data_IF_282045867666
#
_entry.id   IF_282045867666
#
_cell.length_a   1.000
_cell.length_b   1.000
_cell.length_c   1.000
_cell.angle_alpha   90.00
_cell.angle_beta   90.00
_cell.angle_gamma   90.00
#
_symmetry.space_group_name_H-M   'P 1'
#
loop_
_entity.id
_entity.type
_entity.pdbx_description
1 polymer ?
#
# COMPACT_ATOMS: atom_id res chain seq x y z
N UNK A 1 -3.47 -16.31 5.97
CA UNK A 1 -4.13 -15.53 4.80
C UNK A 1 -4.21 -14.27 5.25
N UNK A 2 -3.42 -13.35 3.98
CA UNK A 2 -3.86 -11.88 4.26
C UNK A 2 -4.54 -11.44 3.12
N UNK A 3 -5.39 -9.98 3.16
CA UNK A 3 -5.91 -9.45 2.14
C UNK A 3 -4.91 -8.11 2.10
N UNK A 4 -4.27 -7.82 1.61
CA UNK A 4 -3.63 -6.75 0.66
C UNK A 4 -4.52 -5.68 0.72
N UNK A 5 -5.11 -5.04 0.97
CA UNK A 5 -5.60 -3.45 0.98
C UNK A 5 -5.20 -1.86 1.65
N UNK A 6 -4.80 -2.50 2.93
CA UNK A 6 -4.60 -1.35 3.77
C UNK A 6 -2.94 -0.32 3.69
N UNK A 7 -2.91 0.87 3.47
CA UNK A 7 -1.50 1.29 3.70
C UNK A 7 -0.46 2.08 5.16
N UNK A 8 -1.40 2.68 5.92
CA UNK A 8 -1.25 3.32 7.07
C UNK A 8 -1.26 2.19 8.22
N UNK A 9 -2.38 0.95 8.07
CA UNK A 9 -2.51 0.37 8.87
C UNK A 9 -2.08 -1.00 8.62
N UNK A 10 -2.18 -1.97 9.16
CA UNK A 10 -1.60 -3.14 9.11
C UNK A 10 -2.96 -3.97 8.39
N UNK A 11 -2.39 -5.09 7.17
CA UNK A 11 -3.39 -5.48 6.67
C UNK A 11 -4.05 -6.78 7.19
N UNK A 12 -5.64 -7.23 6.59
CA UNK A 12 -5.88 -8.05 7.68
C UNK A 12 -5.43 -9.05 7.19
N UNK A 13 -5.91 -10.11 8.08
CA UNK A 13 -5.75 -11.40 8.00
C UNK A 13 -6.55 -12.53 8.93
N UNK A 14 -6.67 -13.58 8.16
CA UNK A 14 -7.68 -14.98 8.82
C UNK A 14 -6.78 -16.02 8.69
N UNK A 15 -7.12 -16.94 9.00
CA UNK A 15 -7.00 -18.30 8.98
C UNK A 15 -7.68 -19.03 8.16
N UNK A 16 -7.16 -19.99 7.03
CA UNK A 16 -8.08 -20.71 6.20
C UNK A 16 -8.18 -22.25 7.82
N UNK A 17 -9.41 -22.96 7.40
CA UNK A 17 -9.38 -24.72 8.23
C UNK A 17 -8.60 -25.50 7.19
N UNK A 18 -8.53 -26.80 7.54
CA UNK A 18 -8.10 -27.69 6.79
C UNK A 18 -8.86 -28.29 5.41
N UNK A 19 -10.25 -27.97 5.24
CA UNK A 19 -11.40 -28.56 4.44
C UNK A 19 -10.75 -26.90 3.05
N UNK A 20 -11.07 -25.50 4.00
CA UNK A 20 -10.62 -24.80 2.94
C UNK A 20 -9.75 -24.17 2.39
N UNK A 21 -8.28 -24.86 2.71
CA UNK A 21 -7.16 -25.16 2.79
C UNK A 21 -6.41 -26.24 1.19
N UNK A 22 -7.57 -27.30 1.51
CA UNK A 22 -7.64 -28.20 0.41
C UNK A 22 -8.30 -27.99 -0.66
N UNK A 23 -9.60 -27.11 -0.82
CA UNK A 23 -10.58 -26.37 -1.51
C UNK A 23 -9.35 -25.63 -2.12
N UNK A 24 -8.94 -24.55 -2.14
CA UNK A 24 -7.81 -24.11 -2.29
C UNK A 24 -7.12 -24.69 -2.98
N UNK A 25 -6.03 -25.08 -3.06
CA UNK A 25 -5.43 -25.95 -3.50
C UNK A 25 -6.05 -26.79 -4.55
N UNK A 26 -7.45 -27.33 -4.97
CA UNK A 26 -8.02 -28.17 -5.83
C UNK A 26 -8.59 -26.89 -7.07
N UNK A 27 -8.83 -25.70 -6.28
CA UNK A 27 -9.17 -24.74 -7.19
C UNK A 27 -8.10 -24.00 -7.83
N UNK A 28 -6.94 -24.07 -7.24
CA UNK A 28 -5.74 -24.02 -8.30
C UNK A 28 -5.36 -24.74 -9.26
N UNK A 29 -5.45 -25.88 -8.85
CA UNK A 29 -4.97 -27.33 -10.08
C UNK A 29 -6.13 -27.56 -10.79
N UNK A 30 -7.09 -26.58 -10.48
CA UNK A 30 -7.91 -26.62 -11.69
C UNK A 30 -7.80 -25.51 -12.48
N UNK A 31 -6.89 -24.92 -12.85
CA UNK A 31 -6.32 -23.27 -13.32
C UNK A 31 -5.71 -24.22 -14.38
N UNK A 32 -6.24 -24.28 -15.85
CA UNK A 32 -5.42 -24.75 -16.96
C UNK A 32 -4.44 -23.44 -17.37
N UNK A 33 -4.97 -22.67 -17.74
CA UNK A 33 -4.29 -21.94 -18.22
C UNK A 33 -2.75 -21.17 -17.62
N UNK A 34 -1.87 -21.08 -17.88
CA UNK A 34 -0.60 -20.53 -17.57
C UNK A 34 -0.48 -18.89 -17.98
N UNK A 35 0.28 -18.12 -17.65
CA UNK A 35 0.94 -17.17 -17.74
C UNK A 35 2.20 -16.31 -17.37
N UNK A 36 3.30 -16.20 -18.00
CA UNK A 36 4.60 -15.54 -17.89
C UNK A 36 4.79 -14.14 -16.54
N UNK A 37 3.45 -13.66 -16.46
CA UNK A 37 2.98 -12.52 -15.70
C UNK A 37 3.16 -13.20 -14.29
N UNK A 38 3.74 -12.76 -12.71
CA UNK A 38 3.64 -12.66 -11.70
C UNK A 38 2.50 -12.19 -11.35
N UNK A 39 2.02 -12.45 -9.91
CA UNK A 39 0.98 -11.90 -9.46
C UNK A 39 1.59 -10.77 -8.75
N UNK A 40 0.72 -9.43 -8.89
CA UNK A 40 1.54 -8.28 -8.78
C UNK A 40 1.39 -7.76 -7.25
N UNK A 41 2.73 -8.75 -6.46
CA UNK A 41 2.93 -8.59 -5.27
C UNK A 41 3.14 -7.57 -4.74
N UNK A 42 3.94 -6.47 -5.80
CA UNK A 42 5.01 -5.19 -5.96
C UNK A 42 4.44 -3.87 -6.65
N UNK A 43 3.50 -4.10 -7.36
CA UNK A 43 3.17 -2.68 -8.34
C UNK A 43 2.46 -2.32 -7.61
N UNK A 44 2.52 -2.08 -6.67
CA UNK A 44 2.16 -0.80 -5.70
C UNK A 44 0.98 -0.04 -5.89
N UNK A 45 0.48 0.83 -5.22
CA UNK A 45 -0.74 1.63 -5.16
C UNK A 45 -1.70 1.66 -3.91
N UNK A 46 -2.61 2.40 -4.17
CA UNK A 46 -3.84 2.39 -3.09
C UNK A 46 -5.14 1.79 -3.19
N UNK A 47 -5.04 1.01 -2.33
CA UNK A 47 -6.23 0.07 -2.20
C UNK A 47 -5.90 -1.16 -2.35
N UNK A 48 -7.58 -2.24 -2.97
CA UNK A 48 -6.67 -3.51 -3.71
C UNK A 48 -5.44 -3.43 -4.04
N UNK A 49 -5.15 -4.81 -3.48
CA UNK A 49 -3.88 -5.43 -4.49
C UNK A 49 -3.83 -6.71 -4.25
N UNK A 50 -4.91 -7.71 -3.92
CA UNK A 50 -4.94 -8.94 -4.08
C UNK A 50 -4.69 -9.41 -2.54
N UNK A 51 -4.52 -11.01 -2.68
CA UNK A 51 -4.46 -11.88 -1.49
C UNK A 51 -2.82 -12.40 -1.52
N UNK A 52 -2.63 -12.91 -0.55
CA UNK A 52 -1.27 -13.35 0.26
C UNK A 52 -1.61 -14.94 0.79
N UNK A 53 -1.12 -16.24 0.71
CA UNK A 53 -1.64 -17.56 1.54
C UNK A 53 -0.36 -17.83 1.61
N UNK A 54 0.16 -18.03 2.79
CA UNK A 54 1.15 -18.61 3.38
C UNK A 54 0.82 -19.88 4.78
N UNK A 55 1.49 -20.90 4.26
CA UNK A 55 1.12 -21.82 5.31
C UNK A 55 2.93 -22.61 5.19
N UNK A 56 2.63 -23.29 6.57
CA UNK A 56 4.24 -24.15 7.09
C UNK A 56 4.05 -25.31 6.27
N UNK A 57 5.17 -26.14 6.91
CA UNK A 57 5.63 -27.29 6.21
C UNK A 57 4.67 -28.51 7.15
N UNK A 58 3.93 -28.22 7.85
CA UNK A 58 3.23 -29.03 8.86
C UNK A 58 1.96 -29.07 8.55
N UNK A 59 1.54 -27.79 7.75
CA UNK A 59 0.34 -27.52 7.55
C UNK A 59 -0.49 -29.01 6.66
N UNK A 60 -1.87 -28.66 6.49
CA UNK A 60 -2.44 -30.41 5.77
C UNK A 60 -2.24 -29.64 4.44
N UNK A 61 -1.36 -28.67 4.05
CA UNK A 61 -1.54 -28.79 2.37
C UNK A 61 0.23 -28.23 2.07
N UNK A 62 1.11 -28.82 3.09
CA UNK A 62 2.75 -28.82 3.09
C UNK A 62 2.99 -27.17 2.68
N UNK A 63 3.89 -26.95 2.88
CA UNK A 63 4.75 -25.59 2.86
C UNK A 63 4.36 -24.52 1.39
N UNK A 64 3.28 -23.79 1.25
CA UNK A 64 2.44 -23.18 0.29
C UNK A 64 2.42 -21.75 0.57
N UNK A 65 3.44 -20.70 -0.64
CA UNK A 65 3.55 -19.26 -1.03
C UNK A 65 2.58 -18.82 -1.73
N UNK A 66 1.36 -18.67 -1.82
CA UNK A 66 0.24 -17.93 -3.32
C UNK A 66 0.24 -16.05 -2.75
N UNK A 67 0.39 -15.93 -4.04
CA UNK A 67 0.26 -14.56 -4.63
C UNK A 67 -1.13 -14.27 -5.64
N UNK A 68 -2.18 -13.70 -5.52
CA UNK A 68 -3.28 -14.03 -6.13
C UNK A 68 -3.74 -12.23 -6.20
N UNK A 69 -3.56 -12.29 -7.34
CA UNK A 69 -3.69 -10.55 -8.11
C UNK A 69 -4.59 -10.49 -9.20
N UNK A 70 -5.46 -9.97 -9.25
CA UNK A 70 -5.98 -9.32 -11.56
C UNK A 70 -6.13 -10.81 -11.90
N UNK A 71 -6.42 -11.72 -11.56
CA UNK A 71 -6.44 -13.23 -12.53
C UNK A 71 -5.50 -13.88 -12.23
N UNK A 72 -3.80 -13.50 -11.84
CA UNK A 72 -3.13 -14.31 -11.94
C UNK A 72 -3.00 -14.79 -10.49
N UNK A 73 -2.47 -16.05 -10.24
CA UNK A 73 -2.22 -17.06 -9.53
C UNK A 73 -0.46 -16.75 -9.38
N UNK A 74 -0.02 -16.74 -8.69
CA UNK A 74 1.57 -16.98 -8.64
C UNK A 74 1.89 -17.75 -7.35
N UNK A 75 2.46 -18.94 -7.43
CA UNK A 75 3.30 -20.11 -6.89
C UNK A 75 4.20 -19.72 -6.01
N UNK A 76 5.29 -18.90 -6.69
CA UNK A 76 6.50 -18.33 -5.99
C UNK A 76 7.47 -19.31 -6.90
N UNK A 77 7.22 -20.29 -7.20
CA UNK A 77 8.37 -21.20 -8.24
C UNK A 77 8.84 -20.02 -9.05
N UNK A 78 10.02 -20.93 -9.91
CA UNK A 78 10.57 -20.71 -10.85
C UNK A 78 9.73 -21.21 -12.31
N UNK A 79 8.72 -21.61 -11.50
CA UNK A 79 7.72 -21.87 -12.75
C UNK A 79 6.52 -20.83 -13.07
N UNK A 80 5.79 -20.86 -14.38
CA UNK A 80 4.86 -19.78 -14.69
C UNK A 80 3.52 -19.69 -13.96
N UNK A 81 3.31 -18.33 -13.43
CA UNK A 81 1.98 -18.46 -12.79
C UNK A 81 1.01 -19.06 -13.70
N UNK A 82 -0.30 -18.77 -13.21
CA UNK A 82 -1.33 -19.41 -13.36
C UNK A 82 -2.76 -18.06 -13.90
N UNK A 83 -3.36 -17.99 -15.02
CA UNK A 83 -4.32 -17.14 -15.17
C UNK A 83 -5.63 -17.94 -15.06
N UNK A 84 -6.67 -17.44 -13.55
CA UNK A 84 -7.66 -17.47 -13.74
C UNK A 84 -8.45 -16.19 -13.88
N UNK A 85 -9.09 -16.52 -15.37
CA UNK A 85 -9.93 -15.20 -16.09
C UNK A 85 -11.21 -14.92 -15.45
N UNK A 86 -12.08 -15.73 -14.59
CA UNK A 86 -13.23 -15.45 -14.22
C UNK A 86 -12.60 -14.95 -12.07
N UNK A 87 -11.40 -15.21 -12.09
CA UNK A 87 -11.40 -14.31 -10.68
C UNK A 87 -11.61 -15.43 -9.79
N UNK A 88 -12.71 -16.48 -9.63
CA UNK A 88 -12.83 -17.23 -8.78
C UNK A 88 -11.94 -17.53 -7.51
N UNK A 89 -11.11 -17.11 -7.69
CA UNK A 89 -9.94 -17.56 -6.76
C UNK A 89 -9.66 -16.45 -5.75
N UNK A 90 -10.25 -15.52 -6.22
CA UNK A 90 -10.06 -14.38 -5.60
C UNK A 90 -11.15 -13.53 -5.19
N UNK A 91 -12.69 -14.53 -5.57
CA UNK A 91 -13.57 -14.27 -4.98
C UNK A 91 -13.77 -15.07 -3.81
N UNK A 92 -13.75 -16.20 -4.37
CA UNK A 92 -13.63 -17.59 -3.31
C UNK A 92 -13.17 -17.16 -1.88
N UNK A 93 -11.38 -16.36 -2.05
CA UNK A 93 -10.80 -15.98 -1.23
C UNK A 93 -11.57 -14.70 -0.22
N UNK A 94 -12.12 -14.15 -0.74
CA UNK A 94 -12.78 -12.94 0.24
C UNK A 94 -13.87 -13.42 0.65
N UNK A 95 -14.44 -14.79 0.34
CA UNK A 95 -16.04 -15.05 1.15
C UNK A 95 -15.47 -15.68 2.69
N UNK A 96 -13.96 -16.55 2.34
CA UNK A 96 -13.43 -17.44 3.41
C UNK A 96 -13.07 -16.23 4.59
N UNK A 97 -12.91 -14.89 4.40
CA UNK A 97 -12.66 -14.59 5.36
C UNK A 97 -13.39 -14.37 6.72
N UNK A 98 -13.04 -14.55 7.56
CA UNK A 98 -13.88 -14.89 9.14
C UNK A 98 -13.51 -13.81 9.81
N UNK A 99 -12.62 -12.21 9.47
CA UNK A 99 -12.62 -11.38 10.07
C UNK A 99 -13.79 -10.14 9.48
N UNK A 100 -14.29 -9.55 10.71
CA UNK A 100 -15.46 -8.14 10.02
C UNK A 100 -14.57 -7.45 9.31
N UNK A 101 -14.69 -7.20 8.03
CA UNK A 101 -13.93 -5.96 7.46
C UNK A 101 -14.91 -4.83 7.85
N UNK A 102 -13.98 -3.49 7.53
CA UNK A 102 -14.95 -2.34 7.87
C UNK A 102 -16.16 -2.47 6.51
N UNK A 103 -17.08 -1.90 6.65
CA UNK A 103 -18.16 -2.77 5.23
C UNK A 103 -17.43 -1.42 3.88
N UNK A 104 -16.91 -1.00 3.60
CA UNK A 104 -16.36 0.02 2.24
C UNK A 104 -14.89 -1.04 2.16
N UNK A 105 -14.40 -1.87 2.86
CA UNK A 105 -13.52 -2.43 2.33
C UNK A 105 -13.92 -3.38 1.65
N UNK A 106 -14.94 -4.56 1.79
CA UNK A 106 -15.55 -5.72 1.07
C UNK A 106 -16.62 -4.49 0.09
N UNK A 107 -16.96 -3.83 -0.15
CA UNK A 107 -17.82 -3.18 -1.07
C UNK A 107 -16.36 -2.75 -2.30
N UNK A 108 -15.41 -1.98 -1.46
CA UNK A 108 -14.28 -1.77 -2.35
C UNK A 108 -13.58 -3.07 -3.10
N UNK A 109 -13.18 -3.91 -2.46
CA UNK A 109 -12.75 -5.50 -3.27
C UNK A 109 -13.38 -5.66 -3.74
N UNK A 110 -14.73 -6.38 -3.83
CA UNK A 110 -15.94 -6.40 -4.33
C UNK A 110 -16.44 -5.95 -5.87
N UNK A 111 -16.36 -4.44 -6.06
CA UNK A 111 -15.69 -3.72 -6.92
C UNK A 111 -14.66 -3.82 -7.59
N UNK A 112 -13.36 -3.39 -7.01
CA UNK A 112 -12.07 -4.38 -7.77
C UNK A 112 -11.91 -5.44 -8.82
N UNK A 113 -13.30 -6.57 -8.16
CA UNK A 113 -13.26 -8.12 -8.44
C UNK A 113 -14.23 -8.44 -9.70
N UNK A 114 -15.04 -7.73 -9.66
CA UNK A 114 -16.11 -7.06 -10.75
C UNK A 114 -15.21 -6.61 -11.99
N UNK A 115 -14.22 -5.98 -12.15
CA UNK A 115 -13.50 -6.00 -13.37
C UNK A 115 -12.63 -7.55 -13.87
N UNK A 116 -12.98 -7.63 -15.39
CA UNK A 116 -12.73 -8.69 -16.05
C UNK A 116 -11.44 -9.21 -15.86
N UNK A 117 -10.57 -9.81 -15.58
CA UNK A 117 -9.27 -10.45 -15.31
C UNK A 117 -8.18 -9.94 -16.11
N UNK A 118 -8.56 -10.04 -17.70
CA UNK A 118 -7.75 -9.21 -18.85
C UNK A 118 -7.57 -7.81 -19.06
N UNK A 119 -8.59 -7.05 -18.44
CA UNK A 119 -8.63 -5.72 -17.94
C UNK A 119 -7.99 -5.19 -16.60
N UNK A 120 -7.80 -5.58 -15.50
CA UNK A 120 -7.05 -5.45 -14.35
C UNK A 120 -5.57 -6.20 -14.44
N UNK A 121 -5.65 -6.78 -15.56
CA UNK A 121 -3.84 -6.91 -15.22
C UNK A 121 -3.40 -6.51 -16.35
N UNK A 122 -4.29 -5.81 -17.84
CA UNK A 122 -4.29 -4.86 -18.61
C UNK A 122 -3.75 -3.13 -17.85
N UNK A 123 -4.60 -2.99 -16.84
CA UNK A 123 -4.20 -2.30 -16.16
C UNK A 123 -2.89 -1.41 -15.54
N UNK A 124 -2.92 -3.09 -15.18
CA UNK A 124 -1.58 -3.37 -13.93
C UNK A 124 -0.14 -3.06 -14.84
N UNK A 125 -0.38 -3.98 -15.99
CA UNK A 125 0.66 -3.77 -17.09
C UNK A 125 0.75 -2.16 -17.60
N UNK A 126 -0.01 -1.21 -18.16
CA UNK A 126 -0.21 -0.20 -18.56
C UNK A 126 0.88 0.80 -17.39
N UNK A 127 0.58 0.50 -16.10
CA UNK A 127 1.38 1.27 -15.15
C UNK A 127 2.63 0.75 -14.66
N UNK A 128 2.88 0.09 -15.44
CA UNK A 128 4.39 -0.69 -15.32
C UNK A 128 5.27 0.41 -16.58
N UNK A 129 4.82 0.31 -17.51
CA UNK A 129 5.48 0.19 -18.83
C UNK A 129 5.30 2.16 -18.73
N UNK A 130 4.69 3.06 -18.66
CA UNK A 130 4.96 4.17 -19.03
C UNK A 130 5.77 5.09 -17.97
N UNK A 131 7.11 5.07 -17.67
CA UNK A 131 7.83 6.63 -17.52
C UNK A 131 7.17 7.62 -17.45
N UNK A 132 7.14 7.85 -16.27
CA UNK A 132 6.45 9.78 -16.17
C UNK A 132 7.30 9.80 -17.03
N UNK A 133 6.78 10.92 -17.74
CA UNK A 133 7.47 12.20 -17.94
C UNK A 133 8.31 12.93 -16.89
N UNK A 134 9.31 13.77 -17.60
CA UNK A 134 10.12 14.17 -16.88
C UNK A 134 9.17 15.43 -15.91
N UNK A 135 9.66 15.66 -14.91
CA UNK A 135 8.77 16.15 -13.99
C UNK A 135 9.29 17.54 -13.84
N UNK A 136 8.43 18.91 -13.96
CA UNK A 136 8.36 19.76 -13.67
C UNK A 136 8.64 20.56 -11.97
N UNK A 137 8.50 19.84 -11.76
CA UNK A 137 8.62 19.84 -10.46
C UNK A 137 9.53 20.65 -9.70
N UNK A 138 9.46 21.25 -8.63
CA UNK A 138 10.31 22.65 -7.96
C UNK A 138 10.53 22.14 -6.33
N UNK A 139 11.72 21.75 -6.14
CA UNK A 139 12.36 21.66 -4.82
C UNK A 139 11.96 22.61 -3.56
N UNK A 140 11.11 21.93 -2.59
CA UNK A 140 10.33 23.11 -1.94
C UNK A 140 11.40 22.94 -0.49
N UNK A 141 12.18 21.90 0.27
CA UNK A 141 12.76 21.98 1.31
C UNK A 141 14.48 21.62 0.91
N UNK A 142 15.21 22.15 1.76
CA UNK A 142 16.59 21.86 1.90
C UNK A 142 17.10 20.52 2.45
N UNK A 143 15.88 20.10 3.59
CA UNK A 143 16.21 19.21 3.77
C UNK A 143 15.11 17.84 3.30
N UNK A 144 14.49 17.99 2.38
CA UNK A 144 13.82 16.64 1.71
C UNK A 144 15.12 15.65 1.47
N UNK A 145 14.43 14.63 1.95
CA UNK A 145 14.97 13.37 1.13
C UNK A 145 14.96 13.49 -0.47
N UNK A 146 15.96 12.56 -0.68
CA UNK A 146 16.02 12.34 -2.13
C UNK A 146 14.90 10.75 -2.36
N UNK A 147 14.37 11.03 -3.16
CA UNK A 147 13.52 9.72 -3.19
C UNK A 147 14.89 8.45 -3.78
N UNK A 148 14.65 7.75 -3.01
CA UNK A 148 15.46 6.48 -3.29
C UNK A 148 14.75 5.06 -3.22
N UNK A 149 14.34 4.22 -4.06
CA UNK A 149 13.27 3.19 -3.60
C UNK A 149 14.11 2.21 -3.45
N UNK A 150 15.16 2.04 -3.85
CA UNK A 150 16.38 1.04 -3.62
C UNK A 150 16.80 0.89 -1.77
N UNK A 151 16.69 1.68 -1.22
CA UNK A 151 16.60 1.69 0.14
C UNK A 151 15.42 1.20 0.78
N UNK A 152 14.23 1.30 0.35
CA UNK A 152 12.69 0.91 0.87
C UNK A 152 12.53 -0.23 0.33
N UNK A 153 12.80 -0.57 -0.90
CA UNK A 153 12.21 -1.69 -1.29
C UNK A 153 12.99 -2.99 -1.30
N UNK A 154 13.99 -3.29 -0.30
CA UNK A 154 14.31 -4.20 0.11
C UNK A 154 13.80 -5.56 1.01
N UNK A 155 13.69 -6.67 1.31
CA UNK A 155 13.23 -7.85 1.60
C UNK A 155 13.45 -7.80 3.32
N UNK A 156 14.78 -6.79 3.77
CA UNK A 156 14.03 -6.32 5.31
C UNK A 156 14.04 -5.22 5.60
N UNK A 157 13.20 -4.20 5.19
CA UNK A 157 12.35 -2.66 5.11
C UNK A 157 11.22 -3.11 4.27
N UNK A 158 10.94 -3.16 3.40
CA UNK A 158 9.87 -3.19 2.88
C UNK A 158 8.20 -4.07 3.24
N UNK A 159 8.25 -5.13 3.91
CA UNK A 159 7.26 -5.65 4.79
C UNK A 159 6.92 -4.73 5.99
N UNK A 160 8.03 -4.49 6.40
CA UNK A 160 7.72 -3.89 7.97
C UNK A 160 7.98 -2.59 8.38
N UNK A 161 7.67 -1.38 6.86
CA UNK A 161 8.03 -0.28 6.98
C UNK A 161 6.87 0.08 5.98
N UNK A 162 5.97 1.33 6.44
CA UNK A 162 4.24 1.75 5.80
C UNK A 162 4.49 3.32 5.12
N UNK A 163 3.80 3.70 4.91
CA UNK A 163 3.53 5.21 4.05
C UNK A 163 3.63 6.10 5.38
N UNK A 164 3.57 6.13 6.94
CA UNK A 164 4.24 6.69 7.78
C UNK A 164 5.53 6.92 8.24
N UNK A 165 6.20 5.40 8.36
CA UNK A 165 7.76 5.77 7.77
C UNK A 165 8.24 6.19 7.11
N UNK A 166 7.81 5.84 5.98
CA UNK A 166 8.08 6.71 4.63
C UNK A 166 7.99 8.04 4.32
N UNK A 167 7.46 8.41 4.86
CA UNK A 167 6.91 10.20 4.72
C UNK A 167 7.48 10.34 5.58
N UNK A 168 8.28 10.16 7.11
CA UNK A 168 9.44 10.91 7.98
C UNK A 168 10.52 10.22 7.64
N UNK A 169 10.83 9.29 6.55
CA UNK A 169 12.02 8.74 6.26
C UNK A 169 12.83 7.94 7.82
N UNK A 170 11.87 7.01 8.20
CA UNK A 170 12.70 6.37 9.33
C UNK A 170 12.15 4.93 8.97
N UNK A 171 13.33 3.96 8.93
CA UNK A 171 12.91 2.80 8.81
C UNK A 171 12.73 1.86 10.14
N UNK A 172 12.11 2.32 11.12
CA UNK A 172 11.94 1.53 12.09
C UNK A 172 10.94 0.01 12.63
N UNK A 173 10.92 -0.46 11.44
CA UNK A 173 10.46 -1.67 11.51
C UNK A 173 9.50 -2.26 11.93
N UNK A 174 8.35 -1.22 12.49
CA UNK A 174 7.60 -1.59 13.63
C UNK A 174 6.13 -1.27 13.17
N UNK A 175 6.35 -0.80 11.52
CA UNK A 175 4.87 -0.31 10.98
C UNK A 175 4.50 0.75 11.20
N UNK A 176 4.91 1.85 11.92
CA UNK A 176 4.56 2.74 12.83
C UNK A 176 3.42 3.70 12.79
N UNK A 177 2.75 4.00 13.85
CA UNK A 177 1.31 4.28 13.81
C UNK A 177 1.49 6.01 14.10
N UNK A 178 1.39 7.07 13.34
CA UNK A 178 0.69 8.26 14.36
C UNK A 178 0.59 8.42 15.67
N UNK A 179 1.37 8.94 16.41
CA UNK A 179 0.77 9.39 18.09
C UNK A 179 1.32 8.18 19.03
N UNK A 180 1.43 7.22 17.89
CA UNK A 180 1.98 5.81 18.72
C UNK A 180 3.49 5.60 19.79
N UNK A 181 4.68 6.49 19.27
CA UNK A 181 5.24 6.76 20.28
C UNK A 181 5.69 7.30 21.43
N UNK A 182 4.32 8.24 21.37
CA UNK A 182 3.91 9.34 22.46
C UNK A 182 2.41 8.86 23.29
N UNK A 183 2.10 7.47 23.38
CA UNK A 183 1.03 7.01 23.95
C UNK A 183 -0.53 7.74 23.35
N UNK A 184 -0.55 8.46 22.24
CA UNK A 184 -1.51 9.32 21.44
C UNK A 184 -2.05 8.37 20.08
N UNK A 185 -1.61 7.35 19.85
CA UNK A 185 -2.49 6.68 18.83
C UNK A 185 -3.42 7.35 18.53
N UNK A 186 -4.27 7.65 17.57
CA UNK A 186 -5.38 7.54 17.13
C UNK A 186 -6.65 6.92 17.47
N UNK A 187 -7.88 7.12 17.35
CA UNK A 187 -9.12 6.30 17.83
C UNK A 187 -10.00 6.21 16.78
N UNK A 188 -10.09 6.67 16.08
CA UNK A 188 -10.87 6.96 14.62
C UNK A 188 -10.35 7.43 13.00
N UNK A 189 -10.44 6.62 12.06
CA UNK A 189 -9.87 6.41 11.19
C UNK A 189 -10.46 8.00 9.82
N UNK A 190 -9.91 8.73 10.94
CA UNK A 190 -10.54 10.82 10.16
C UNK A 190 -9.56 11.37 10.20
N UNK A 191 -9.48 12.43 10.05
CA UNK A 191 -8.49 13.75 9.77
C UNK A 191 -8.28 14.40 10.97
N UNK A 192 -9.69 14.54 11.45
CA UNK A 192 -9.45 15.11 13.09
C UNK A 192 -9.08 14.06 14.29
N UNK A 193 -8.71 13.05 14.17
CA UNK A 193 -8.03 11.59 14.57
C UNK A 193 -6.74 11.39 14.68
N UNK A 194 -6.26 11.23 12.98
CA UNK A 194 -5.17 10.83 12.48
C UNK A 194 -4.14 12.34 12.50
N UNK A 195 -4.95 13.40 12.31
CA UNK A 195 -3.65 14.80 12.49
C UNK A 195 -3.57 14.79 13.55
N UNK A 196 -4.16 15.21 14.72
CA UNK A 196 -3.64 15.65 15.92
C UNK A 196 -2.48 14.41 16.62
N UNK A 197 -3.05 13.00 16.06
CA UNK A 197 -1.94 12.07 16.48
C UNK A 197 -0.41 12.60 15.78
N UNK A 198 -0.35 12.59 14.74
CA UNK A 198 0.69 12.69 13.84
C UNK A 198 1.68 14.23 14.81
N UNK A 199 0.91 15.07 15.17
CA UNK A 199 0.81 16.41 15.68
C UNK A 199 1.74 15.89 16.83
N UNK A 200 1.21 15.23 17.86
CA UNK A 200 2.12 14.55 19.00
C UNK A 200 3.47 13.84 18.86
N UNK A 201 3.81 13.49 17.60
CA UNK A 201 5.17 13.18 17.21
C UNK A 201 5.79 14.09 16.58
N UNK A 202 4.91 15.31 16.39
CA UNK A 202 6.13 16.43 15.94
C UNK A 202 6.05 17.19 14.82
N UNK A 203 5.18 16.60 13.98
CA UNK A 203 4.86 17.11 12.76
C UNK A 203 4.04 18.27 12.56
N UNK A 204 4.18 19.26 12.16
CA UNK A 204 3.34 20.49 12.28
C UNK A 204 2.48 20.68 11.04
N UNK A 205 0.93 20.70 11.03
CA UNK A 205 0.28 21.08 10.03
C UNK A 205 0.34 22.56 9.14
N UNK A 206 0.77 22.50 7.94
CA UNK A 206 0.52 23.46 7.15
C UNK A 206 -0.33 23.86 6.15
N UNK A 207 -0.72 25.13 5.80
CA UNK A 207 -2.65 25.21 4.37
C UNK A 207 -1.77 24.65 2.96
N UNK A 208 -0.36 24.77 2.98
CA UNK A 208 0.40 24.66 1.73
C UNK A 208 1.68 24.24 1.54
N UNK A 209 2.13 23.41 0.25
CA UNK A 209 3.74 23.26 0.45
C UNK A 209 4.32 24.65 -0.60
N UNK A 210 3.90 26.03 -0.58
CA UNK A 210 4.10 26.41 -1.47
C UNK A 210 5.47 27.90 -1.06
N UNK A 211 5.72 27.52 0.42
CA UNK A 211 7.01 28.39 1.19
C UNK A 211 7.79 27.52 0.81
N UNK A 212 9.75 28.30 0.38
CA UNK A 212 10.33 27.07 0.77
C UNK A 212 11.21 27.14 2.19
N UNK A 213 11.21 25.68 2.54
CA UNK A 213 11.60 25.67 3.67
C UNK A 213 13.33 25.38 3.67
N UNK A 214 14.01 26.42 4.54
CA UNK A 214 15.27 26.62 4.94
C UNK A 214 15.68 25.12 5.52
N UNK A 215 17.13 24.96 5.48
CA UNK A 215 17.68 23.91 5.95
C UNK A 215 17.47 23.78 7.80
N UNK A 216 17.43 22.71 8.22
CA UNK A 216 16.78 22.61 9.45
C UNK A 216 15.59 22.69 9.63
N UNK A 217 14.61 22.95 8.84
CA UNK A 217 13.21 23.39 8.66
C UNK A 217 12.48 21.76 8.42
N UNK A 218 13.36 20.70 8.26
CA UNK A 218 12.35 19.31 7.59
C UNK A 218 12.07 20.01 5.90
N UNK A 219 11.01 18.74 6.38
CA UNK A 219 10.51 18.60 4.60
C UNK A 219 8.81 18.03 4.80
N UNK A 220 7.81 18.15 3.35
CA UNK A 220 7.01 18.41 3.57
C UNK A 220 6.16 16.80 3.52
N UNK A 221 5.39 16.54 4.01
CA UNK A 221 4.08 15.90 4.07
C UNK A 221 2.85 15.79 3.75
N UNK A 222 2.29 14.89 3.46
CA UNK A 222 0.41 14.63 3.08
C UNK A 222 -0.40 13.36 3.52
N UNK A 223 -1.51 14.37 4.42
CA UNK A 223 -1.83 13.47 5.42
C UNK A 223 -3.20 13.39 4.18
N UNK A 224 -3.80 12.01 3.87
CA UNK A 224 -5.30 11.45 3.07
C UNK A 224 -5.71 10.43 3.67
N UNK A 225 -7.23 10.07 4.13
CA UNK A 225 -7.78 9.33 4.12
C UNK A 225 -8.71 8.64 3.32
N UNK A 226 -8.76 7.26 3.39
CA UNK A 226 -9.88 6.55 3.55
C UNK A 226 -10.90 6.08 3.96
N UNK A 227 -12.09 7.20 4.31
CA UNK A 227 -13.22 7.65 5.37
C UNK A 227 -13.63 6.17 6.13
N UNK A 228 -13.42 6.64 7.46
CA UNK A 228 -13.26 5.40 8.41
C UNK A 228 -12.58 3.96 8.02
N UNK A 229 -11.84 4.15 7.34
CA UNK A 229 -11.14 2.88 7.11
C UNK A 229 -9.74 2.58 6.88
N UNK A 230 -8.95 3.67 6.62
CA UNK A 230 -7.56 3.59 6.65
C UNK A 230 -7.11 5.13 6.47
N UNK A 231 -5.74 5.33 6.66
CA UNK A 231 -5.30 6.28 6.41
C UNK A 231 -3.33 6.26 5.45
N UNK A 232 -3.33 7.38 4.88
CA UNK A 232 -1.94 7.26 4.29
C UNK A 232 -1.46 8.66 4.05
N UNK A 233 0.19 8.64 3.82
CA UNK A 233 1.05 9.49 3.74
C UNK A 233 1.83 9.46 2.80
N UNK A 234 2.16 11.15 1.81
CA UNK A 234 3.32 11.62 1.07
C UNK A 234 4.15 12.15 1.61
N UNK A 235 5.25 12.16 0.74
CA UNK A 235 6.37 12.80 0.88
C UNK A 235 6.87 13.18 -0.04
N UNK A 236 6.74 15.13 0.57
CA UNK A 236 7.77 15.68 -1.01
C UNK A 236 9.50 15.10 -1.04
N UNK A 237 9.62 14.94 -1.88
CA UNK A 237 11.51 14.18 -2.36
C UNK A 237 12.44 16.26 -2.58
N UNK A 238 13.46 15.76 -2.72
CA UNK A 238 14.51 17.02 -2.68
C UNK A 238 14.19 17.10 -3.85
N UNK A 239 13.95 16.38 -5.25
CA UNK A 239 13.41 17.28 -6.74
C UNK A 239 12.09 17.72 -6.81
N UNK A 240 11.20 17.80 -5.36
CA UNK A 240 10.04 18.74 -5.38
C UNK A 240 8.48 17.58 -5.58
N UNK A 241 8.85 16.57 -6.32
CA UNK A 241 7.63 15.91 -6.83
C UNK A 241 7.84 15.20 -5.59
N UNK A 242 6.50 14.63 -5.36
CA UNK A 242 5.71 13.64 -4.05
C UNK A 242 6.22 11.75 -4.65
N UNK A 243 6.58 11.32 -3.36
CA UNK A 243 6.25 9.74 -3.42
C UNK A 243 5.65 9.05 -2.35
N UNK A 244 5.50 7.65 -2.22
CA UNK A 244 5.22 7.58 -1.19
C UNK A 244 5.31 6.06 -1.21
N UNK A 245 4.86 5.25 -0.14
CA UNK A 245 5.16 3.47 -0.13
C UNK A 245 3.33 3.04 0.58
N UNK A 246 2.71 2.29 -0.42
CA UNK A 246 1.78 1.81 0.23
C UNK A 246 2.06 0.88 1.23
N UNK A 247 1.49 0.83 2.16
CA UNK A 247 1.70 -0.64 3.19
C UNK A 247 3.25 -1.03 3.62
N UNK A 248 2.87 -2.13 3.32
CA UNK A 248 4.17 -2.89 3.05
C UNK A 248 4.47 -3.49 1.64
N UNK A 249 3.75 -3.04 0.35
CA UNK A 249 4.45 -2.77 -0.58
C UNK A 249 5.84 -1.88 -0.93
N UNK A 250 6.15 -1.86 -2.24
CA UNK A 250 7.71 -0.83 -2.41
C UNK A 250 6.79 0.38 -2.41
N UNK A 251 8.22 1.36 -2.18
CA UNK A 251 8.26 2.47 -2.79
C UNK A 251 8.01 3.01 -3.59
N UNK A 252 7.15 4.09 -4.31
CA UNK A 252 6.66 4.58 -6.04
C UNK A 252 6.80 5.92 -5.61
N UNK A 253 6.91 6.31 -7.07
CA UNK A 253 6.77 8.40 -7.54
C UNK A 253 5.72 8.66 -7.89
N UNK A 254 4.70 7.51 -8.13
CA UNK A 254 3.18 8.09 -8.86
C UNK A 254 2.02 7.45 -8.89
N UNK A 255 1.47 8.14 -8.92
CA UNK A 255 -0.35 8.02 -8.40
C UNK A 255 -0.83 6.58 -8.75
N UNK A 256 -1.88 6.36 -8.32
CA UNK A 256 -3.37 4.87 -9.39
C UNK A 256 -3.06 5.04 -10.23
N UNK A 257 -2.89 6.12 -10.67
CA UNK A 257 -3.11 6.64 -12.65
C UNK A 257 -2.03 5.97 -12.96
N UNK A 258 -0.65 5.46 -12.79
CA UNK A 258 1.00 6.04 -12.94
C UNK A 258 1.02 7.02 -13.41
N UNK A 259 0.55 8.21 -12.75
CA UNK A 259 1.24 9.68 -13.05
C UNK A 259 1.75 10.15 -11.99
N UNK A 260 3.05 10.86 -12.54
CA UNK A 260 3.94 11.63 -11.52
C UNK A 260 3.17 12.43 -10.89
N UNK A 261 3.24 12.16 -9.18
CA UNK A 261 2.76 13.20 -7.72
C UNK A 261 3.38 14.44 -8.28
N UNK A 262 2.75 15.47 -8.60
CA UNK A 262 3.11 17.10 -8.26
C UNK A 262 2.27 17.85 -6.95
N UNK A 263 1.04 17.18 -6.90
CA UNK A 263 0.52 17.21 -5.61
C UNK A 263 -0.60 16.05 -4.99
N UNK A 264 -0.23 15.92 -3.95
CA UNK A 264 -0.85 14.65 -3.42
C UNK A 264 -2.39 14.46 -3.25
N UNK A 265 -2.70 16.01 -3.25
CA UNK A 265 -4.59 16.46 -2.76
C UNK A 265 -5.27 16.23 -4.55
N UNK A 266 -4.51 16.46 -5.18
CA UNK A 266 -5.39 16.32 -6.99
C UNK A 266 -4.80 15.03 -7.33
N UNK A 267 -4.08 14.15 -6.55
CA UNK A 267 -3.39 13.03 -7.40
C UNK A 267 -4.33 12.33 -7.33
N UNK A 268 -4.25 10.52 -8.53
CA UNK A 268 -5.40 9.69 -7.95
C UNK A 268 -4.85 8.81 -6.65
N UNK A 269 -6.10 8.71 -6.00
CA UNK A 269 -5.40 8.14 -4.50
C UNK A 269 -6.24 6.95 -4.50
N UNK A 270 -6.60 6.47 -5.27
CA UNK A 270 -8.23 5.57 -5.16
C UNK A 270 -8.84 5.61 -3.96
N UNK A 271 -9.19 4.56 -2.77
CA UNK A 271 -10.67 4.81 -2.52
C UNK A 271 -9.95 6.27 -0.77
N UNK A 272 -8.36 6.72 -0.93
CA UNK A 272 -7.94 7.47 0.03
C UNK A 272 -8.60 8.73 -0.42
N UNK A 273 -9.99 9.18 -0.49
CA UNK A 273 -10.60 10.26 -0.74
C UNK A 273 -10.83 11.45 -0.40
N UNK A 274 -10.67 11.71 0.89
CA UNK A 274 -10.64 12.81 1.80
C UNK A 274 -8.99 12.91 1.90
N UNK A 275 -8.54 14.40 1.58
CA UNK A 275 -7.42 15.07 1.75
C UNK A 275 -8.01 15.84 3.35
N UNK A 276 -6.96 15.62 4.01
CA UNK A 276 -6.74 16.27 5.22
C UNK A 276 -5.69 17.56 5.54
N UNK A 277 -4.42 17.09 5.53
CA UNK A 277 -3.60 18.51 5.60
C UNK A 277 -2.52 17.88 4.93
N UNK A 278 -2.11 19.42 4.67
CA UNK A 278 -0.32 19.03 4.31
C UNK A 278 0.62 19.20 5.62
N UNK A 279 1.43 18.50 6.21
CA UNK A 279 2.60 19.15 7.67
C UNK A 279 4.15 19.27 7.05
N UNK A 280 4.80 19.27 8.21
CA UNK A 280 6.07 19.34 8.15
C UNK A 280 6.39 18.24 9.05
N UNK A 281 7.65 17.36 8.50
CA UNK A 281 8.39 16.56 9.52
C UNK A 281 9.77 16.65 9.57
N UNK A 282 10.52 16.09 10.15
CA UNK A 282 11.94 16.63 10.39
C UNK A 282 12.67 14.95 11.18
N UNK A 283 13.89 15.17 11.09
CA UNK A 283 14.86 14.14 11.29
C UNK A 283 14.61 14.00 13.13
N UNK A 284 14.44 15.04 13.80
CA UNK A 284 13.99 15.21 15.34
C UNK A 284 12.73 14.34 15.38
N UNK A 285 11.52 14.45 14.99
CA UNK A 285 10.40 13.38 15.06
C UNK A 285 10.46 11.97 15.73
N UNK A 286 10.17 11.76 16.61
CA UNK A 286 10.25 10.04 16.92
C UNK A 286 8.95 9.37 16.66
N UNK A 287 8.94 8.75 16.00
CA UNK A 287 7.38 7.74 15.38
C UNK A 287 7.69 6.06 16.12
N UNK A 288 6.95 5.97 16.09
CA UNK A 288 7.16 4.27 16.68
C UNK A 288 5.85 3.05 15.98
#
# INVERSE_FOLDING_TARGET
MQLNVFSGRPNPTWLLNDEQARELLDRVHQVETKTPLKAAGSVGGLGYRGFTVASDAKSTIGETRLAVHAGVVDTGRTDLSLFDESREIESWLLETATVQFDKGVREHVTSMLAVPAQEALRDLTDRLIVLPPPSKCTPKAADAPAYNPGLWNIPTVQPYNNCYNYANDQRTNTFAQPGRAHGKMYTKLTCASVQPAAQADGLVPTASFSTKLAAGKGWYVALVIWPNTDYHWYRQDANGCWSHKPGGTAARNVDNGGHTITDPKTANRGPYTTFCSYMITNRHVVIK
#
